data_IF_736187695711
#
_entry.id   IF_736187695711
#
_cell.length_a   1.000
_cell.length_b   1.000
_cell.length_c   1.000
_cell.angle_alpha   90.00
_cell.angle_beta   90.00
_cell.angle_gamma   90.00
#
_symmetry.space_group_name_H-M   'P 1'
#
loop_
_entity.id
_entity.type
_entity.pdbx_description
1 polymer ?
#
# COMPACT_ATOMS: atom_id res chain seq x y z
N UNK A 1 7.06 -14.84 21.98
CA UNK A 1 6.42 -16.19 22.30
C UNK A 1 5.33 -16.24 21.52
N UNK A 2 5.14 -17.23 21.04
CA UNK A 2 4.10 -17.58 20.06
C UNK A 2 2.68 -18.05 21.22
N UNK A 3 1.97 -17.43 20.56
CA UNK A 3 0.62 -17.10 21.83
C UNK A 3 -0.59 -17.93 21.11
N UNK A 4 -1.12 -18.62 21.88
CA UNK A 4 -2.00 -20.16 20.90
C UNK A 4 -3.49 -18.78 20.22
N UNK A 5 -4.17 -18.41 21.21
CA UNK A 5 -5.32 -17.31 21.43
C UNK A 5 -5.54 -15.95 22.18
N UNK A 6 -5.80 -14.73 21.66
CA UNK A 6 -5.67 -13.98 22.86
C UNK A 6 -5.83 -12.43 22.03
N UNK A 7 -5.94 -11.39 22.71
CA UNK A 7 -5.57 -10.35 22.50
C UNK A 7 -4.56 -9.52 23.07
N UNK A 8 -3.49 -9.77 21.97
CA UNK A 8 -1.52 -8.75 23.01
C UNK A 8 -1.78 -7.54 22.44
N UNK A 9 -1.52 -7.00 23.44
CA UNK A 9 -1.29 -5.14 23.40
C UNK A 9 0.30 -4.98 24.31
N UNK A 10 0.92 -4.24 23.33
CA UNK A 10 2.76 -4.25 23.57
C UNK A 10 2.71 -2.78 22.96
N UNK A 11 2.85 -1.92 24.04
CA UNK A 11 3.32 -0.19 24.20
C UNK A 11 4.06 -0.11 24.62
N UNK A 12 5.19 1.15 24.24
CA UNK A 12 6.10 1.88 24.93
C UNK A 12 7.65 0.90 24.90
N UNK A 13 7.86 0.24 23.88
CA UNK A 13 9.46 -0.67 24.23
C UNK A 13 10.19 -0.02 23.04
N UNK A 14 11.33 0.17 23.88
CA UNK A 14 12.79 0.67 23.05
C UNK A 14 13.32 -0.06 22.43
N UNK A 15 12.88 -1.93 22.51
CA UNK A 15 13.72 -2.75 21.81
C UNK A 15 12.99 -2.93 20.40
N UNK A 16 13.29 -4.37 19.74
CA UNK A 16 12.65 -4.85 18.69
C UNK A 16 11.91 -5.81 19.12
N UNK A 17 10.53 -5.50 18.49
CA UNK A 17 9.35 -6.19 18.78
C UNK A 17 8.95 -7.40 18.10
N UNK A 18 8.85 -8.95 18.23
CA UNK A 18 8.49 -10.22 17.37
C UNK A 18 7.64 -10.92 17.97
N UNK A 19 6.28 -10.78 17.26
CA UNK A 19 4.98 -11.18 17.99
C UNK A 19 4.42 -12.33 16.77
N UNK A 20 3.88 -13.28 17.30
CA UNK A 20 3.26 -14.46 16.49
C UNK A 20 2.07 -14.81 17.18
N UNK A 21 1.24 -14.49 16.95
CA UNK A 21 -0.17 -15.36 16.89
C UNK A 21 -0.73 -16.48 16.16
N UNK A 22 -1.76 -17.07 16.96
CA UNK A 22 -1.94 -18.27 15.96
C UNK A 22 -4.00 -17.27 15.87
N UNK A 23 -4.00 -17.16 16.52
CA UNK A 23 -5.71 -16.11 16.34
C UNK A 23 -5.77 -15.42 17.85
N UNK A 24 -6.79 -13.93 16.87
CA UNK A 24 -6.92 -13.04 17.96
C UNK A 24 -6.33 -11.77 17.51
N UNK A 25 -6.66 -10.46 17.91
CA UNK A 25 -5.95 -8.86 18.03
C UNK A 25 -4.74 -8.94 18.40
N UNK A 26 -3.78 -8.16 17.20
CA UNK A 26 -2.56 -7.99 18.54
C UNK A 26 -2.94 -6.21 17.99
N UNK A 27 -2.37 -5.44 18.96
CA UNK A 27 -2.22 -3.99 18.53
C UNK A 27 -0.78 -3.86 19.53
N UNK A 28 0.10 -3.15 19.27
CA UNK A 28 1.34 -2.92 19.09
C UNK A 28 1.68 -0.86 18.76
N UNK A 29 1.73 -0.08 20.17
CA UNK A 29 2.21 1.06 19.77
C UNK A 29 3.03 1.61 20.76
N UNK A 30 3.71 3.11 19.83
CA UNK A 30 5.10 3.37 20.35
C UNK A 30 6.12 2.47 20.58
N UNK A 31 6.40 1.53 19.45
CA UNK A 31 7.78 1.05 19.24
C UNK A 31 8.62 1.96 18.99
N UNK A 32 10.21 1.87 19.39
CA UNK A 32 11.15 3.06 18.86
C UNK A 32 12.37 1.76 17.75
N UNK A 33 12.00 0.30 17.34
CA UNK A 33 12.84 -0.29 16.82
C UNK A 33 12.11 -0.81 15.93
N UNK A 34 13.02 -2.01 14.99
CA UNK A 34 12.24 -2.71 14.23
C UNK A 34 11.21 -3.48 14.83
N UNK A 35 9.94 -4.36 14.42
CA UNK A 35 9.22 -4.74 15.00
C UNK A 35 8.25 -5.73 13.13
N UNK A 36 8.42 -7.04 14.03
CA UNK A 36 7.91 -7.97 13.14
C UNK A 36 6.30 -8.52 14.04
N UNK A 37 5.12 -8.63 12.93
CA UNK A 37 4.16 -9.23 13.93
C UNK A 37 3.47 -10.46 12.53
N UNK A 38 3.18 -11.30 13.40
CA UNK A 38 2.20 -12.06 12.20
C UNK A 38 1.39 -12.92 12.59
N UNK A 39 0.32 -12.92 12.36
CA UNK A 39 -1.07 -13.86 12.76
C UNK A 39 -1.74 -14.62 11.79
N UNK A 40 -1.98 -15.86 12.34
CA UNK A 40 -3.24 -16.95 10.89
C UNK A 40 -4.66 -15.96 11.32
N UNK A 41 -5.17 -15.39 12.05
CA UNK A 41 -6.30 -15.29 11.91
C UNK A 41 -6.52 -14.13 13.17
N UNK A 42 -7.13 -13.07 12.58
CA UNK A 42 -7.62 -11.80 13.44
C UNK A 42 -6.65 -10.46 13.17
N UNK A 43 -7.08 -9.48 13.59
CA UNK A 43 -6.27 -8.00 13.32
C UNK A 43 -5.28 -7.74 14.01
N UNK A 44 -4.50 -7.11 13.17
CA UNK A 44 -3.06 -6.51 13.91
C UNK A 44 -3.32 -4.58 13.59
N UNK A 45 -3.25 -4.31 14.17
CA UNK A 45 -2.83 -2.69 14.72
C UNK A 45 -1.56 -2.17 14.88
N UNK A 46 -0.34 -1.66 14.14
CA UNK A 46 0.41 -1.06 14.71
C UNK A 46 0.79 0.40 14.18
N UNK A 47 0.56 1.18 15.49
CA UNK A 47 0.67 2.57 15.36
C UNK A 47 2.20 2.95 16.24
N UNK A 48 2.75 4.08 15.92
CA UNK A 48 3.72 5.04 15.81
C UNK A 48 5.09 3.79 16.52
N UNK A 49 5.62 3.66 15.25
CA UNK A 49 6.93 2.55 14.67
C UNK A 49 7.88 3.11 14.38
N UNK A 50 8.83 3.42 15.11
CA UNK A 50 10.25 4.56 14.64
C UNK A 50 11.38 3.83 13.77
N UNK A 51 10.77 2.60 13.55
CA UNK A 51 11.62 1.90 12.11
C UNK A 51 10.57 1.00 11.55
N UNK A 52 11.34 0.30 10.89
CA UNK A 52 11.06 -0.83 9.83
C UNK A 52 9.95 -1.94 10.63
N UNK A 53 8.36 -1.99 9.77
CA UNK A 53 7.64 -2.55 10.18
C UNK A 53 7.15 -4.19 8.90
N UNK A 54 7.62 -4.96 9.48
CA UNK A 54 7.07 -6.54 8.77
C UNK A 54 5.87 -7.05 9.61
N UNK A 55 4.63 -7.08 8.59
CA UNK A 55 3.25 -7.85 9.21
C UNK A 55 2.90 -8.68 8.20
N UNK A 56 2.98 -9.97 8.67
CA UNK A 56 1.94 -10.88 7.74
C UNK A 56 0.99 -11.35 8.50
N UNK A 57 -0.05 -12.12 7.43
CA UNK A 57 -1.33 -12.26 8.00
C UNK A 57 -2.14 -13.39 6.95
N UNK A 58 -2.91 -14.20 7.94
CA UNK A 58 -3.48 -15.15 6.51
C UNK A 58 -4.66 -14.48 6.40
N UNK A 59 -5.20 -14.34 7.37
CA UNK A 59 -6.68 -13.58 7.78
C UNK A 59 -7.07 -12.53 8.31
N UNK A 60 -7.90 -11.65 8.07
CA UNK A 60 -7.74 -10.69 8.64
C UNK A 60 -7.81 -8.92 8.43
N UNK A 61 -7.89 -8.15 8.90
CA UNK A 61 -7.45 -6.82 8.57
C UNK A 61 -5.88 -6.07 9.31
N UNK A 62 -5.26 -4.90 8.80
CA UNK A 62 -4.37 -5.41 9.07
C UNK A 62 -3.92 -3.63 8.92
N UNK A 63 -4.10 -2.65 9.81
CA UNK A 63 -3.94 -1.41 10.17
C UNK A 63 -2.71 -0.65 10.75
N UNK A 64 -1.87 -0.19 9.85
CA UNK A 64 -0.60 0.56 10.01
C UNK A 64 -0.71 1.60 9.70
N UNK A 65 -0.29 2.63 10.84
CA UNK A 65 -0.70 3.94 10.80
C UNK A 65 1.32 4.88 11.77
N UNK A 66 1.62 5.56 10.77
CA UNK A 66 3.15 6.30 11.40
C UNK A 66 3.86 5.30 11.55
N UNK A 67 4.86 5.10 10.26
CA UNK A 67 6.09 4.26 10.89
C UNK A 67 7.21 5.27 10.38
N UNK A 68 7.88 5.23 10.83
CA UNK A 68 9.16 6.19 9.80
C UNK A 68 10.11 5.52 9.31
N UNK A 69 9.93 4.51 9.27
CA UNK A 69 11.18 3.38 8.69
C UNK A 69 10.41 2.76 7.63
N UNK A 70 10.87 1.34 6.85
CA UNK A 70 10.06 0.91 5.66
C UNK A 70 8.47 0.07 6.19
N UNK A 71 7.76 -0.14 5.48
CA UNK A 71 6.39 -0.94 5.65
C UNK A 71 6.75 -1.94 4.56
N UNK A 72 6.86 -3.31 4.97
CA UNK A 72 6.13 -4.58 4.64
C UNK A 72 5.18 -5.32 5.16
N UNK A 73 4.00 -5.14 4.07
CA UNK A 73 2.90 -5.85 4.81
C UNK A 73 2.31 -6.58 3.80
N UNK A 74 1.70 -8.17 3.87
CA UNK A 74 1.64 -9.88 2.95
C UNK A 74 0.40 -9.92 4.11
N UNK A 75 -0.83 -10.00 3.27
CA UNK A 75 -1.58 -11.31 4.03
C UNK A 75 -2.25 -12.25 2.62
N UNK A 76 -2.85 -13.51 2.98
CA UNK A 76 -3.95 -13.82 1.89
C UNK A 76 -4.68 -13.20 2.00
N UNK A 77 -5.78 -12.67 3.08
CA UNK A 77 -7.10 -12.64 3.09
C UNK A 77 -7.33 -11.17 3.61
N UNK A 78 -8.41 -10.77 3.28
CA UNK A 78 -8.48 -9.26 4.16
C UNK A 78 -7.99 -7.76 3.87
N UNK A 79 -8.02 -6.72 4.69
CA UNK A 79 -7.87 -5.63 4.27
C UNK A 79 -6.73 -4.69 4.75
N UNK A 80 -5.81 -4.75 3.69
CA UNK A 80 -4.28 -3.68 4.53
C UNK A 80 -4.85 -2.15 3.99
N UNK A 81 -4.52 -1.80 5.63
CA UNK A 81 -4.85 -0.36 5.70
C UNK A 81 -3.43 0.29 6.32
N UNK A 82 -2.54 1.51 5.22
CA UNK A 82 -1.60 1.88 5.82
C UNK A 82 -1.67 3.62 5.85
N UNK A 83 -1.18 3.90 6.65
CA UNK A 83 -1.25 5.28 6.57
C UNK A 83 -0.21 5.98 7.06
N UNK A 84 0.54 7.14 6.69
CA UNK A 84 1.82 8.04 7.21
C UNK A 84 2.58 7.24 7.44
N UNK A 85 3.10 6.33 6.02
CA UNK A 85 4.09 5.74 6.21
C UNK A 85 5.68 7.06 5.51
N UNK A 86 6.63 6.48 6.40
CA UNK A 86 7.78 7.08 6.58
C UNK A 86 8.94 6.90 5.32
N UNK A 87 8.70 5.69 5.29
CA UNK A 87 9.88 5.08 4.21
C UNK A 87 9.31 4.32 2.88
N UNK A 88 9.59 3.22 2.25
CA UNK A 88 8.94 2.42 1.56
C UNK A 88 7.82 1.59 1.75
N UNK A 89 7.20 1.44 1.01
CA UNK A 89 6.15 0.23 1.22
C UNK A 89 6.04 -0.23 0.01
N UNK A 90 5.76 -1.75 1.00
CA UNK A 90 5.98 -3.13 -0.04
C UNK A 90 4.47 -3.49 0.77
N UNK A 91 3.12 -3.56 -0.16
CA UNK A 91 1.96 -3.98 0.72
C UNK A 91 1.39 -5.07 -0.81
N UNK A 92 0.86 -6.40 0.01
CA UNK A 92 0.31 -7.42 -1.02
C UNK A 92 -0.83 -8.12 -0.70
N UNK A 93 -1.74 -8.79 -0.96
CA UNK A 93 -3.05 -9.38 -0.67
C UNK A 93 -3.00 -10.59 -2.01
N UNK A 94 -3.62 -11.17 -1.28
CA UNK A 94 -4.23 -12.23 -2.86
C UNK A 94 -5.49 -11.94 -2.90
N UNK A 95 -6.43 -12.12 -1.70
CA UNK A 95 -7.58 -11.43 -1.94
C UNK A 95 -8.37 -10.42 -0.98
N UNK A 96 -8.40 -9.40 -1.15
CA UNK A 96 -8.55 -8.34 -0.56
C UNK A 96 -8.10 -7.35 -0.85
N UNK A 97 -8.53 -5.85 -0.05
CA UNK A 97 -8.15 -4.16 -0.53
C UNK A 97 -6.96 -4.08 -0.24
N UNK A 98 -6.04 -3.41 -0.59
CA UNK A 98 -4.90 -2.38 -0.21
C UNK A 98 -5.49 -1.19 -0.62
N UNK A 99 -5.19 -0.63 0.55
CA UNK A 99 -5.22 1.07 1.01
C UNK A 99 -4.50 1.73 1.45
N UNK A 100 -3.26 2.19 0.71
CA UNK A 100 -1.97 3.67 1.33
C UNK A 100 -2.69 4.66 1.00
N UNK A 101 -2.15 5.36 2.23
CA UNK A 101 -2.49 6.70 2.12
C UNK A 101 -1.26 7.60 2.98
N UNK A 102 -1.29 8.52 1.98
CA UNK A 102 0.09 9.62 2.43
C UNK A 102 1.53 8.90 2.45
N UNK A 103 1.57 7.97 1.10
CA UNK A 103 2.62 7.23 0.85
C UNK A 103 3.50 9.20 0.34
N UNK A 104 5.02 9.05 0.51
CA UNK A 104 5.95 9.74 -0.14
C UNK A 104 7.14 9.40 -1.18
N UNK A 105 7.72 7.95 -0.59
CA UNK A 105 8.15 6.81 -1.15
C UNK A 105 8.01 6.23 -2.16
N UNK A 106 8.89 5.11 -2.38
CA UNK A 106 8.41 4.24 -2.60
C UNK A 106 7.59 3.07 -2.66
N UNK A 107 6.58 2.82 -3.40
CA UNK A 107 5.42 1.98 -3.22
C UNK A 107 5.14 0.80 -4.41
N UNK A 108 5.27 -0.23 -3.76
CA UNK A 108 4.79 -1.67 -4.42
C UNK A 108 3.70 -2.05 -3.63
N UNK A 109 2.48 -1.81 -4.52
CA UNK A 109 1.01 -2.38 -3.98
C UNK A 109 0.64 -2.91 -4.89
N UNK A 110 0.53 -4.49 -4.68
CA UNK A 110 -0.53 -5.77 -5.37
C UNK A 110 -1.12 -6.71 -4.83
N UNK A 111 -2.91 -6.36 -5.78
CA UNK A 111 -3.62 -8.00 -5.29
C UNK A 111 -3.72 -8.56 -5.97
N UNK A 112 -4.02 -9.85 -5.89
CA UNK A 112 -4.08 -10.72 -6.78
C UNK A 112 -6.08 -10.57 -7.42
N UNK A 113 -6.78 -10.40 -6.34
CA UNK A 113 -8.24 -9.81 -6.30
C UNK A 113 -8.61 -9.02 -5.40
N UNK A 114 -8.80 -7.69 -6.07
CA UNK A 114 -9.44 -6.97 -5.04
C UNK A 114 -9.38 -5.58 -5.93
N UNK A 115 -8.80 -4.44 -4.41
CA UNK A 115 -9.18 -3.02 -5.13
C UNK A 115 -7.27 -2.93 -4.99
N UNK A 116 -6.63 -2.25 -5.32
CA UNK A 116 -5.47 -1.45 -5.02
C UNK A 116 -5.61 0.41 -4.77
N UNK A 117 -5.95 0.84 -3.94
CA UNK A 117 -5.76 2.31 -3.61
C UNK A 117 -4.70 2.99 -3.24
N UNK A 118 -3.80 3.52 -3.89
CA UNK A 118 -2.84 4.33 -3.28
C UNK A 118 -3.42 6.11 -3.19
N UNK A 119 -2.69 7.01 -2.35
CA UNK A 119 -2.90 8.14 -2.17
C UNK A 119 -1.71 8.84 -1.86
N UNK A 120 -1.13 10.02 -2.48
CA UNK A 120 0.24 10.44 -2.07
C UNK A 120 0.61 11.19 -3.12
N UNK A 121 1.68 11.83 -2.84
CA UNK A 121 2.65 12.66 -3.78
C UNK A 121 3.72 11.77 -4.24
N UNK A 122 4.70 10.83 -5.16
CA UNK A 122 5.66 10.74 -5.44
C UNK A 122 6.69 12.03 -5.67
N UNK A 123 7.75 12.26 -4.93
CA UNK A 123 8.99 12.59 -5.44
C UNK A 123 9.70 12.53 -5.92
N UNK A 124 10.66 13.24 -6.66
CA UNK A 124 10.60 13.41 -7.84
C UNK A 124 11.67 11.82 -8.71
N UNK A 125 12.33 11.12 -7.45
CA UNK A 125 13.21 9.91 -8.09
C UNK A 125 12.71 8.89 -7.27
N UNK A 126 10.74 8.60 -6.90
CA UNK A 126 10.60 7.83 -6.12
C UNK A 126 9.73 6.80 -7.44
N UNK A 127 9.89 5.51 -7.13
CA UNK A 127 9.32 4.74 -8.71
C UNK A 127 7.53 3.63 -7.19
N UNK A 128 6.26 4.29 -8.19
CA UNK A 128 5.67 3.68 -7.22
C UNK A 128 4.70 2.42 -8.41
N UNK A 129 4.84 1.25 -8.04
CA UNK A 129 4.44 -0.14 -9.06
C UNK A 129 2.62 -0.44 -8.66
N UNK A 130 1.71 -0.51 -9.19
CA UNK A 130 0.54 -0.87 -8.70
C UNK A 130 0.36 -1.68 -9.26
N UNK A 131 -0.70 -2.88 -8.92
CA UNK A 131 -0.85 -4.18 -9.66
C UNK A 131 -2.07 -4.87 -9.49
N UNK A 132 -2.73 -5.03 -9.90
CA UNK A 132 -3.71 -6.57 -9.89
C UNK A 132 -4.07 -7.36 -10.83
N UNK A 133 -4.56 -8.74 -10.41
CA UNK A 133 -4.98 -9.61 -11.13
C UNK A 133 -6.32 -9.31 -11.92
N UNK A 134 -7.27 -8.85 -11.32
CA UNK A 134 -8.75 -8.85 -11.31
C UNK A 134 -9.06 -7.70 -10.36
N UNK A 135 -9.83 -6.64 -10.45
CA UNK A 135 -10.03 -5.49 -9.49
C UNK A 135 -9.54 -4.34 -10.16
N UNK A 136 -9.81 -3.31 -9.40
CA UNK A 136 -9.37 -1.65 -9.42
C UNK A 136 -8.58 -1.21 -9.05
N UNK A 137 -7.48 -1.35 -9.88
CA UNK A 137 -5.91 0.29 -9.27
C UNK A 137 -6.91 1.54 -8.86
N UNK A 138 -7.02 2.35 -8.00
CA UNK A 138 -6.85 3.55 -8.14
C UNK A 138 -5.77 4.32 -7.49
N UNK A 139 -5.11 5.37 -8.47
CA UNK A 139 -4.15 6.57 -8.01
C UNK A 139 -4.81 7.57 -7.62
N UNK A 140 -4.68 7.72 -6.70
CA UNK A 140 -4.69 9.57 -5.94
C UNK A 140 -3.63 10.64 -5.72
N UNK A 141 -3.37 11.49 -6.47
CA UNK A 141 -2.49 12.10 -6.73
C UNK A 141 -2.70 13.59 -6.45
N UNK A 142 -1.92 14.57 -5.82
CA UNK A 142 -2.25 16.28 -6.11
C UNK A 142 -2.17 16.44 -7.75
N UNK A 143 -3.00 17.60 -7.95
CA UNK A 143 -3.41 18.08 -9.13
C UNK A 143 -2.08 18.60 -9.68
N UNK A 144 -0.70 19.22 -8.73
CA UNK A 144 0.49 19.69 -8.49
C UNK A 144 1.75 19.00 -8.72
N UNK A 145 0.99 17.60 -9.07
CA UNK A 145 1.92 16.25 -8.77
C UNK A 145 3.04 16.43 -10.42
N UNK A 146 4.37 16.00 -9.70
CA UNK A 146 5.22 16.23 -11.46
C UNK A 146 5.26 14.47 -11.27
N UNK A 147 4.40 13.90 -12.29
CA UNK A 147 4.93 12.73 -12.69
C UNK A 147 4.55 11.58 -14.15
N UNK A 148 5.79 11.17 -14.13
CA UNK A 148 5.33 9.85 -15.19
C UNK A 148 4.54 8.66 -15.28
N UNK A 149 3.10 8.38 -15.75
CA UNK A 149 2.50 7.70 -15.39
C UNK A 149 2.42 6.72 -16.79
N UNK A 150 3.01 5.53 -16.32
CA UNK A 150 2.11 4.47 -17.50
C UNK A 150 0.91 3.19 -16.90
N UNK A 151 0.33 3.10 -17.69
CA UNK A 151 -1.00 2.38 -17.04
C UNK A 151 -1.40 1.56 -18.52
N UNK A 152 -1.26 0.12 -17.66
CA UNK A 152 -1.75 -1.04 -19.25
C UNK A 152 -2.71 -1.98 -18.51
N UNK A 153 -3.86 -2.26 -19.29
CA UNK A 153 -5.02 -3.06 -18.53
C UNK A 153 -4.92 -3.99 -19.88
N UNK A 154 -4.69 -5.41 -19.79
CA UNK A 154 -5.27 -6.48 -20.46
C UNK A 154 -6.50 -6.17 -21.04
N UNK A 155 -7.56 -6.04 -20.14
CA UNK A 155 -8.69 -5.92 -20.30
C UNK A 155 -9.91 -5.18 -19.63
N UNK A 156 -10.07 -3.94 -19.62
CA UNK A 156 -10.69 -3.08 -19.05
C UNK A 156 -10.56 -1.53 -19.29
N UNK A 157 -10.78 -0.92 -18.80
CA UNK A 157 -10.59 0.56 -19.10
C UNK A 157 -9.72 1.17 -18.18
N UNK A 158 -9.06 2.47 -18.14
CA UNK A 158 -8.19 3.05 -17.95
C UNK A 158 -9.10 4.62 -18.12
N UNK A 159 -9.52 5.30 -17.05
CA UNK A 159 -9.97 6.61 -16.44
C UNK A 159 -9.13 7.39 -15.44
N UNK A 160 -8.69 8.86 -16.40
CA UNK A 160 -8.61 10.04 -15.30
C UNK A 160 -9.07 10.79 -15.45
N UNK A 161 -9.45 11.43 -14.18
CA UNK A 161 -10.41 12.70 -13.21
C UNK A 161 -9.87 13.92 -13.63
N UNK A 162 -8.56 13.86 -13.95
CA UNK A 162 -7.24 14.85 -13.79
C UNK A 162 -6.59 15.14 -15.11
N UNK A 163 -6.37 16.61 -14.94
CA UNK A 163 -5.54 16.77 -16.29
C UNK A 163 -4.17 16.26 -16.49
N UNK A 164 -4.05 15.02 -17.63
CA UNK A 164 -2.57 14.72 -17.75
C UNK A 164 -2.63 15.06 -19.61
N UNK A 165 -0.79 15.46 -19.65
CA UNK A 165 -0.71 15.42 -20.98
C UNK A 165 -0.25 14.09 -21.15
N UNK A 166 -1.07 13.20 -22.53
CA UNK A 166 -1.06 11.98 -22.55
C UNK A 166 -0.30 12.35 -24.02
N UNK A 167 1.12 11.10 -23.74
CA UNK A 167 2.28 10.93 -24.69
C UNK A 167 2.11 9.86 -25.55
N UNK A 168 1.10 8.28 -25.47
CA UNK A 168 0.59 7.73 -25.92
C UNK A 168 -0.37 7.72 -25.62
N UNK A 169 -1.70 7.05 -26.07
CA UNK A 169 -3.32 6.15 -25.88
C UNK A 169 -3.10 5.63 -26.67
N UNK A 170 -3.21 4.06 -26.32
CA UNK A 170 -3.87 2.38 -27.02
C UNK A 170 -5.48 2.28 -26.47
N UNK A 171 -5.80 1.26 -27.30
CA UNK A 171 -6.83 0.74 -26.69
C UNK A 171 -6.89 0.53 -25.28
N UNK A 172 -5.56 -0.32 -24.51
CA UNK A 172 -5.32 -0.99 -23.59
C UNK A 172 -4.40 -0.08 -22.42
N UNK A 173 -3.71 0.85 -23.15
CA UNK A 173 -2.24 1.31 -22.58
C UNK A 173 -2.73 3.25 -22.20
N UNK A 174 -2.07 3.76 -21.42
CA UNK A 174 -1.99 5.11 -21.46
C UNK A 174 -0.50 5.30 -20.62
N UNK A 175 0.16 6.51 -21.40
CA UNK A 175 1.16 6.74 -21.11
C UNK A 175 1.02 8.40 -21.28
N UNK A 176 1.94 8.62 -19.85
CA UNK A 176 1.57 10.18 -19.50
C UNK A 176 2.28 11.01 -18.91
N UNK A 177 1.98 12.61 -18.96
CA UNK A 177 3.12 12.61 -17.68
C UNK A 177 1.89 13.88 -16.92
N UNK A 178 2.21 14.34 -15.73
CA UNK A 178 1.97 15.77 -14.86
C UNK A 178 3.25 16.77 -14.64
N UNK A 179 2.69 17.86 -14.69
CA UNK A 179 3.86 18.29 -14.91
C UNK A 179 5.10 18.72 -15.86
N UNK A 180 5.85 18.55 -14.96
CA UNK A 180 7.21 18.23 -15.83
C UNK A 180 7.96 16.75 -15.77
N UNK A 181 7.05 16.43 -15.50
CA UNK A 181 7.48 15.02 -15.19
C UNK A 181 8.72 14.49 -14.30
N UNK A 182 8.25 13.71 -13.23
CA UNK A 182 9.34 13.66 -12.03
C UNK A 182 9.70 11.89 -11.15
N UNK A 183 8.46 11.93 -10.26
CA UNK A 183 8.23 10.43 -10.28
C UNK A 183 7.61 9.38 -10.97
N UNK A 184 7.64 8.46 -10.60
CA UNK A 184 7.32 7.07 -11.67
C UNK A 184 6.35 6.54 -11.02
N UNK A 185 4.83 6.41 -11.81
CA UNK A 185 4.28 4.89 -11.33
C UNK A 185 3.92 4.23 -12.44
N UNK A 186 3.93 3.26 -12.28
CA UNK A 186 3.47 2.29 -13.14
C UNK A 186 2.29 1.07 -12.78
N UNK A 187 1.32 0.89 -13.58
CA UNK A 187 0.28 0.83 -13.23
C UNK A 187 -0.10 -0.36 -14.16
N UNK A 188 -0.32 -1.73 -13.19
CA UNK A 188 -0.86 -2.83 -14.44
C UNK A 188 -2.78 -3.18 -13.97
N UNK A 189 -3.08 -3.94 -14.58
CA UNK A 189 -4.02 -4.68 -14.53
C UNK A 189 -4.57 -5.89 -15.45
N UNK A 190 -4.62 -7.13 -15.39
CA UNK A 190 -5.01 -7.85 -16.35
C UNK A 190 -6.83 -7.47 -16.90
N UNK A 191 -7.62 -7.51 -15.44
CA UNK A 191 -9.05 -7.44 -15.94
C UNK A 191 -9.59 -6.52 -14.72
N UNK A 192 -9.83 -5.47 -15.54
CA UNK A 192 -10.40 -4.27 -14.29
C UNK A 192 -9.96 -2.85 -14.76
N UNK A 193 -10.93 -2.03 -13.51
CA UNK A 193 -10.53 -0.65 -14.09
C UNK A 193 -9.18 0.18 -13.33
N UNK A 194 -8.15 0.65 -13.99
CA UNK A 194 -7.74 1.61 -13.44
C UNK A 194 -8.53 3.12 -13.45
N UNK A 195 -8.47 3.94 -12.18
CA UNK A 195 -8.86 4.90 -12.20
C UNK A 195 -7.62 5.88 -11.83
N UNK A 196 -7.37 7.43 -12.24
CA UNK A 196 -6.60 7.90 -11.46
C UNK A 196 -7.39 9.44 -11.33
N UNK A 197 -7.13 9.82 -10.06
CA UNK A 197 -7.93 11.03 -9.46
C UNK A 197 -7.25 11.82 -9.00
N UNK A 198 -7.78 12.96 -8.28
CA UNK A 198 -6.63 14.12 -8.09
C UNK A 198 -7.31 14.20 -6.11
N UNK A 199 -6.13 14.70 -5.40
CA UNK A 199 -6.66 14.92 -4.17
C UNK A 199 -6.60 16.42 -4.38
N UNK A 200 -7.54 16.67 -3.45
CA UNK A 200 -7.81 18.22 -2.81
C UNK A 200 -6.64 18.58 -1.97
#
# INVERSE_FOLDING_TARGET
MPVASGAQTIRGVRGPVKVQAASGSIRVEKIERYTQLATASGSISATDVGNDLRVSSASGSVTVSKVRGDVDVSAISGVLRISSPGGRVEAGTASGDVDIQGAAHDVKAHAASGRVFVQGNPGADNYWELKTASGVVQLAVPASANLHISAEAVSGEIRSDIPIVVEEQGKHSLRAHMGSGGGRVDIHTVSGEIRITGTK
#
